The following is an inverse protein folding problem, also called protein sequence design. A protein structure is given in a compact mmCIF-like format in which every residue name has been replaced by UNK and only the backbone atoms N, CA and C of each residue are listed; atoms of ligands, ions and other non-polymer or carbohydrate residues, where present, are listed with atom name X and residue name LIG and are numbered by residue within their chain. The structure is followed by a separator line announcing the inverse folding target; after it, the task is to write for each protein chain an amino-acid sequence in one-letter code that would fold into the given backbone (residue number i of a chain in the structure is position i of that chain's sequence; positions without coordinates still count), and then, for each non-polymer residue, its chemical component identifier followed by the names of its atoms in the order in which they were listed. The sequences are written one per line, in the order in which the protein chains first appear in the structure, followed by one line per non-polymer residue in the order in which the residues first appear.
data_IF_000112542034
#
_entry.id   IF_000112542034
#
_cell.length_a   1.000
_cell.length_b   1.000
_cell.length_c   1.000
_cell.angle_alpha   90.00
_cell.angle_beta   90.00
_cell.angle_gamma   90.00
#
_symmetry.space_group_name_H-M   'P 1'
#
loop_
_entity.id
_entity.type
_entity.pdbx_description
1 polymer ?
#
# COMPACT_ATOMS: atom_id res chain seq x y z
N UNK A 1 -21.65 -18.90 5.93
CA UNK A 1 -21.91 -19.90 5.41
C UNK A 1 -21.14 -20.27 3.53
N UNK A 2 -20.79 -21.27 3.66
CA UNK A 2 -20.43 -20.90 1.86
C UNK A 2 -20.20 -22.84 1.67
N UNK A 3 -20.73 -23.52 0.55
CA UNK A 3 -20.79 -25.25 0.17
C UNK A 3 -20.19 -25.00 -1.02
N UNK A 4 -19.05 -25.84 -0.76
CA UNK A 4 -18.18 -26.41 -2.07
C UNK A 4 -19.14 -26.96 -3.06
N UNK A 5 -19.11 -26.84 -4.31
CA UNK A 5 -19.95 -27.49 -5.10
C UNK A 5 -19.70 -28.63 -6.11
N UNK A 6 -18.46 -27.61 -6.79
CA UNK A 6 -17.18 -28.69 -7.39
C UNK A 6 -16.03 -27.80 -7.70
N UNK A 7 -15.28 -28.70 -8.28
CA UNK A 7 -14.23 -27.92 -8.98
C UNK A 7 -12.98 -28.08 -8.08
N UNK A 8 -11.65 -27.35 -8.54
CA UNK A 8 -10.45 -28.12 -7.94
C UNK A 8 -9.74 -27.45 -6.84
N UNK A 9 -10.49 -26.25 -6.65
CA UNK A 9 -10.20 -25.06 -5.42
C UNK A 9 -11.46 -25.12 -4.58
N UNK A 10 -11.07 -24.05 -3.65
CA UNK A 10 -12.43 -24.03 -2.36
C UNK A 10 -12.92 -22.71 -2.12
N UNK A 11 -12.71 -21.88 -1.49
CA UNK A 11 -13.21 -20.60 -1.35
C UNK A 11 -12.17 -19.74 -1.76
N UNK A 12 -12.66 -18.17 -1.71
CA UNK A 12 -11.72 -16.86 -1.48
C UNK A 12 -12.73 -16.23 -0.89
N UNK A 13 -12.31 -15.89 0.17
CA UNK A 13 -13.04 -15.07 1.06
C UNK A 13 -11.89 -13.53 1.38
N UNK A 14 -12.52 -12.57 0.69
CA UNK A 14 -11.74 -11.18 0.90
C UNK A 14 -12.29 -10.48 1.95
N UNK A 15 -11.17 -10.29 2.76
CA UNK A 15 -11.47 -9.00 4.34
C UNK A 15 -10.40 -8.01 3.94
N UNK A 16 -10.68 -6.77 4.90
CA UNK A 16 -9.84 -5.66 4.94
C UNK A 16 -9.59 -4.91 3.57
N UNK A 17 -10.91 -5.36 2.58
CA UNK A 17 -10.66 -4.52 1.57
C UNK A 17 -10.84 -2.93 1.28
N UNK A 18 -10.07 -2.41 0.68
CA UNK A 18 -9.58 -0.84 0.34
C UNK A 18 -10.51 -0.46 -0.96
N UNK A 19 -9.41 -1.25 -1.32
CA UNK A 19 -9.50 -0.82 -3.06
C UNK A 19 -8.78 -1.79 -3.77
N UNK A 20 -8.76 -2.00 -5.28
CA UNK A 20 -8.81 -2.86 -6.24
C UNK A 20 -7.09 -3.82 -6.02
N UNK A 21 -6.30 -2.80 -5.59
CA UNK A 21 -4.66 -2.80 -5.04
C UNK A 21 -4.47 -3.79 -3.64
N UNK A 22 -5.18 -3.38 -2.81
CA UNK A 22 -5.55 -3.52 -1.40
C UNK A 22 -6.25 -4.13 -0.52
N UNK A 23 -6.10 -5.52 -0.24
CA UNK A 23 -6.93 -6.04 0.51
C UNK A 23 -6.04 -7.51 0.99
N UNK A 24 -7.03 -8.52 1.55
CA UNK A 24 -6.54 -9.73 2.26
C UNK A 24 -7.52 -10.65 1.79
N UNK A 25 -6.87 -12.01 1.26
CA UNK A 25 -7.84 -13.12 0.76
C UNK A 25 -7.58 -14.14 1.57
N UNK A 26 -8.36 -14.59 2.26
CA UNK A 26 -8.58 -15.63 2.75
C UNK A 26 -8.72 -16.91 1.48
N UNK A 27 -7.80 -17.71 1.10
CA UNK A 27 -7.71 -18.68 -0.07
C UNK A 27 -8.34 -20.37 0.93
N UNK A 28 -9.36 -20.59 0.86
CA UNK A 28 -9.75 -21.33 1.62
C UNK A 28 -9.35 -22.78 0.40
N UNK A 29 -8.67 -23.79 0.81
CA UNK A 29 -8.85 -25.43 -0.39
C UNK A 29 -7.81 -24.59 -2.12
N UNK A 30 -7.13 -23.66 -1.56
CA UNK A 30 -5.89 -23.75 -2.85
C UNK A 30 -5.46 -25.20 -3.12
N UNK A 31 -4.56 -24.11 -4.51
CA UNK A 31 -3.41 -25.33 -4.91
C UNK A 31 -3.77 -26.61 -5.22
N UNK A 32 -4.92 -26.79 -5.64
CA UNK A 32 -6.01 -27.97 -6.34
C UNK A 32 -6.18 -28.49 -4.95
N UNK A 33 -6.87 -27.93 -3.93
CA UNK A 33 -7.21 -28.23 -2.88
C UNK A 33 -6.44 -29.07 -1.76
N UNK A 34 -5.11 -28.43 -1.95
CA UNK A 34 -4.17 -28.60 -1.13
C UNK A 34 -3.65 -28.06 0.02
N UNK A 35 -4.34 -27.12 0.17
CA UNK A 35 -3.40 -25.73 0.82
C UNK A 35 -4.40 -24.62 1.52
N UNK A 36 -4.54 -24.35 2.73
CA UNK A 36 -5.22 -22.93 2.85
C UNK A 36 -4.55 -21.98 3.26
N UNK A 37 -4.36 -20.80 2.75
CA UNK A 37 -3.59 -19.65 3.21
C UNK A 37 -4.63 -17.88 3.49
N UNK A 38 -3.63 -17.49 4.01
CA UNK A 38 -3.70 -15.91 3.64
C UNK A 38 -3.06 -15.08 3.21
N UNK A 39 -3.38 -14.59 1.86
CA UNK A 39 -2.73 -13.75 1.34
C UNK A 39 -2.98 -12.08 1.10
N UNK A 40 -2.10 -11.27 0.85
CA UNK A 40 -2.09 -10.01 0.95
C UNK A 40 -2.03 -9.18 0.02
N UNK A 41 -2.98 -8.06 -0.80
CA UNK A 41 -2.75 -7.67 -1.82
C UNK A 41 -1.97 -6.11 -1.56
N UNK A 42 -1.23 -5.72 -1.93
CA UNK A 42 -0.86 -4.11 -1.33
C UNK A 42 0.20 -3.13 -2.86
N UNK A 43 -0.53 -2.57 -3.10
CA UNK A 43 -0.69 -1.61 -4.41
C UNK A 43 -0.65 -2.87 -5.81
N UNK A 44 -1.26 -3.96 -5.27
CA UNK A 44 -1.44 -4.62 -6.71
C UNK A 44 -0.02 -6.18 -6.45
N UNK A 45 1.21 -5.88 -5.75
CA UNK A 45 1.50 -7.04 -5.50
C UNK A 45 1.02 -7.89 -4.16
N UNK A 46 1.18 -9.20 -4.24
CA UNK A 46 0.90 -9.95 -3.45
C UNK A 46 1.73 -11.17 -2.71
N UNK A 47 1.32 -10.88 -1.31
CA UNK A 47 2.62 -12.06 -0.48
C UNK A 47 1.24 -12.83 -0.03
N UNK A 48 2.01 -13.81 0.84
CA UNK A 48 1.32 -15.03 1.92
C UNK A 48 1.37 -14.53 2.85
N UNK A 49 0.58 -14.61 3.92
CA UNK A 49 1.18 -13.80 5.45
C UNK A 49 1.15 -15.18 6.31
N UNK A 50 -0.01 -16.10 6.18
CA UNK A 50 -0.65 -17.71 6.82
C UNK A 50 -0.33 -18.53 5.87
N UNK A 51 0.19 -20.10 6.16
CA UNK A 51 -0.65 -21.07 5.10
C UNK A 51 -0.45 -22.11 6.16
N UNK A 52 -1.20 -23.01 5.73
CA UNK A 52 -1.48 -24.66 6.24
C UNK A 52 -1.68 -25.44 5.02
N UNK A 53 -1.49 -26.86 5.33
CA UNK A 53 -2.22 -27.84 4.68
C UNK A 53 -3.96 -28.04 4.91
N UNK A 54 -4.55 -28.39 3.58
CA UNK A 54 -5.59 -28.40 4.37
C UNK A 54 -6.38 -28.65 3.12
N UNK A 55 -8.16 -28.86 2.96
CA UNK A 55 -8.58 -29.15 1.53
C UNK A 55 -10.24 -29.10 2.51
N UNK A 56 -10.53 -28.33 1.01
CA UNK A 56 -12.75 -28.10 1.42
C UNK A 56 -12.91 -29.18 0.84
N UNK A 57 -13.89 -29.63 1.48
CA UNK A 57 -14.73 -31.24 0.40
C UNK A 57 -16.03 -30.98 -0.13
N UNK A 58 -16.54 -30.73 -1.31
CA UNK A 58 -17.37 -31.13 -2.17
C UNK A 58 -18.76 -31.63 -1.24
N UNK A 59 -19.54 -30.48 -1.40
CA UNK A 59 -21.00 -30.58 -0.61
C UNK A 59 -21.12 -30.56 0.24
N UNK A 60 -20.02 -30.20 1.29
CA UNK A 60 -19.88 -29.57 2.66
C UNK A 60 -20.16 -28.39 2.88
N UNK A 61 -21.31 -27.95 3.68
CA UNK A 61 -21.14 -26.95 4.15
C UNK A 61 -19.97 -26.34 5.57
N UNK A 62 -19.98 -25.20 5.14
CA UNK A 62 -18.42 -24.36 6.04
C UNK A 62 -18.93 -22.99 6.34
N UNK A 63 -19.09 -22.97 8.17
CA UNK A 63 -19.13 -21.96 8.66
C UNK A 63 -17.89 -21.14 8.88
N UNK A 64 -17.50 -20.15 8.12
CA UNK A 64 -16.38 -18.80 7.45
C UNK A 64 -16.64 -17.93 8.29
N UNK A 65 -15.78 -17.69 9.12
CA UNK A 65 -16.14 -16.35 10.15
C UNK A 65 -14.29 -15.64 10.43
N UNK A 66 -14.51 -14.30 9.89
CA UNK A 66 -13.29 -13.42 10.18
C UNK A 66 -13.51 -12.10 11.23
N UNK A 67 -13.02 -12.60 12.36
CA UNK A 67 -12.81 -11.65 13.43
C UNK A 67 -12.11 -10.62 13.63
N UNK A 68 -12.04 -9.27 13.32
CA UNK A 68 -11.30 -8.47 13.17
C UNK A 68 -11.04 -7.42 14.04
N UNK A 69 -10.36 -7.53 15.27
CA UNK A 69 -10.36 -6.30 16.94
C UNK A 69 -9.19 -5.43 17.08
N UNK A 70 -9.36 -4.03 16.49
CA UNK A 70 -8.40 -3.00 16.01
C UNK A 70 -7.17 -3.58 14.35
N UNK A 71 -6.25 -4.05 14.98
CA UNK A 71 -4.89 -4.97 13.83
C UNK A 71 -5.00 -6.49 13.98
N UNK A 72 -5.60 -6.96 15.31
CA UNK A 72 -5.72 -8.32 15.16
C UNK A 72 -6.85 -8.84 14.55
N UNK A 73 -6.10 -9.84 13.86
CA UNK A 73 -7.26 -11.06 12.79
C UNK A 73 -7.19 -12.12 13.39
N UNK A 74 -8.42 -12.54 13.34
CA UNK A 74 -8.55 -14.11 13.65
C UNK A 74 -9.69 -14.90 12.93
N UNK A 75 -9.54 -15.97 12.36
CA UNK A 75 -9.61 -17.07 11.02
C UNK A 75 -10.33 -17.88 11.77
N UNK A 76 -11.71 -17.74 11.82
CA UNK A 76 -12.62 -19.21 11.84
C UNK A 76 -12.89 -20.39 10.87
N UNK A 77 -13.03 -21.22 11.23
CA UNK A 77 -13.39 -22.16 10.03
C UNK A 77 -14.47 -23.52 10.74
N UNK A 78 -15.29 -23.43 10.81
CA UNK A 78 -16.57 -24.12 11.80
C UNK A 78 -16.29 -24.28 13.10
N UNK A 79 -16.11 -22.63 13.65
CA UNK A 79 -15.80 -22.38 15.14
C UNK A 79 -14.72 -22.76 15.62
N UNK A 80 -13.66 -23.45 14.82
CA UNK A 80 -12.62 -23.74 15.25
C UNK A 80 -11.14 -22.21 14.53
N UNK A 81 -10.38 -21.88 15.84
CA UNK A 81 -9.90 -20.91 15.04
C UNK A 81 -8.75 -21.78 14.06
N UNK A 82 -8.89 -21.60 12.72
CA UNK A 82 -8.04 -21.78 11.41
C UNK A 82 -6.59 -20.84 11.63
N UNK A 83 -6.65 -19.67 12.21
CA UNK A 83 -5.15 -18.91 12.23
C UNK A 83 -5.79 -17.46 12.97
N UNK A 84 -4.50 -16.57 13.54
CA UNK A 84 -4.51 -15.34 13.52
C UNK A 84 -3.04 -14.85 13.16
N UNK A 85 -3.61 -13.55 12.96
CA UNK A 85 -2.22 -12.65 12.38
C UNK A 85 -2.58 -11.16 12.64
N UNK A 86 -1.47 -10.48 13.40
CA UNK A 86 -1.43 -8.96 13.70
C UNK A 86 -1.50 -8.69 12.20
N UNK A 87 -2.27 -7.37 11.79
CA UNK A 87 -1.54 -6.88 10.71
C UNK A 87 -0.50 -5.72 11.61
N UNK A 88 0.65 -6.04 11.39
CA UNK A 88 1.70 -5.62 11.76
C UNK A 88 2.90 -5.07 10.63
N UNK A 89 2.35 -5.07 9.77
CA UNK A 89 3.39 -3.93 8.70
C UNK A 89 3.41 -3.04 9.03
N UNK A 90 4.62 -2.80 8.95
CA UNK A 90 4.80 -0.86 9.37
C UNK A 90 4.36 -0.51 7.82
N UNK A 91 3.19 0.93 7.85
CA UNK A 91 3.35 1.58 6.85
C UNK A 91 4.10 1.78 6.13
N UNK A 92 4.70 1.33 4.76
CA UNK A 92 5.85 1.85 4.26
C UNK A 92 6.13 3.21 4.52
N UNK A 93 6.98 3.80 5.43
CA UNK A 93 7.28 5.06 5.87
C UNK A 93 7.90 5.59 4.36
N UNK A 94 7.96 5.74 3.38
CA UNK A 94 8.41 5.78 2.31
C UNK A 94 7.67 5.02 1.03
N UNK A 95 6.97 5.87 0.35
CA UNK A 95 6.31 5.67 -1.26
C UNK A 95 6.77 6.76 -2.26
N UNK A 96 6.79 5.60 -2.90
CA UNK A 96 7.30 7.08 -4.32
C UNK A 96 6.88 6.56 -5.88
N UNK A 97 7.10 7.24 -6.61
CA UNK A 97 6.28 7.25 -8.05
C UNK A 97 7.47 8.45 -9.37
N UNK A 98 7.16 8.06 -10.15
CA UNK A 98 7.74 8.77 -11.50
C UNK A 98 6.60 8.82 -12.33
N UNK A 99 6.43 9.87 -12.76
CA UNK A 99 5.60 10.26 -13.64
C UNK A 99 5.94 10.90 -14.54
N UNK A 100 5.65 10.95 -15.76
CA UNK A 100 5.55 11.61 -17.15
C UNK A 100 4.39 12.77 -17.55
N UNK A 101 4.16 13.93 -17.62
CA UNK A 101 3.74 14.83 -18.01
C UNK A 101 3.37 14.96 -19.51
N UNK A 102 2.61 13.95 -20.45
CA UNK A 102 2.51 14.19 -21.95
C UNK A 102 2.90 15.49 -22.27
N UNK A 103 2.01 16.48 -21.47
CA UNK A 103 1.81 17.62 -22.28
C UNK A 103 3.13 18.72 -22.53
N UNK A 104 3.73 18.22 -21.13
CA UNK A 104 5.03 19.11 -20.78
C UNK A 104 6.37 18.51 -21.34
N UNK A 105 6.19 17.57 -21.00
CA UNK A 105 7.41 16.28 -21.08
C UNK A 105 8.26 16.53 -19.32
N UNK A 106 7.51 17.15 -18.59
CA UNK A 106 8.23 17.66 -16.90
C UNK A 106 8.02 15.68 -16.59
N UNK A 107 9.01 14.99 -15.72
CA UNK A 107 8.88 14.21 -14.66
C UNK A 107 8.58 14.90 -13.64
N UNK A 108 7.53 14.18 -12.86
CA UNK A 108 6.69 14.23 -11.95
C UNK A 108 7.73 13.36 -10.62
N UNK A 109 8.58 13.09 -10.04
CA UNK A 109 8.47 13.01 -8.66
C UNK A 109 7.87 13.07 -7.55
N UNK A 110 6.61 11.68 -7.04
CA UNK A 110 5.98 12.56 -5.74
C UNK A 110 6.71 11.11 -4.64
N UNK A 111 6.61 11.81 -3.50
CA UNK A 111 7.07 10.99 -2.44
C UNK A 111 6.11 11.23 -1.04
N UNK A 112 5.79 10.30 -0.62
CA UNK A 112 5.12 10.03 0.33
C UNK A 112 6.23 9.42 1.50
N UNK A 113 6.36 11.05 2.95
CA UNK A 113 6.92 10.45 4.15
C UNK A 113 6.53 9.95 5.07
N UNK A 114 5.84 8.90 5.38
CA UNK A 114 5.19 8.84 6.79
C UNK A 114 5.63 8.63 7.70
N UNK A 115 6.91 9.00 8.32
CA UNK A 115 7.63 8.71 9.31
C UNK A 115 7.38 10.58 9.94
N UNK A 116 7.56 10.03 10.73
CA UNK A 116 7.74 11.40 12.61
C UNK A 116 8.68 12.30 11.87
N UNK A 117 9.93 11.84 11.27
CA UNK A 117 11.17 12.47 11.18
C UNK A 117 11.73 12.84 9.54
N UNK A 118 11.91 13.66 9.67
CA UNK A 118 12.72 14.28 8.23
C UNK A 118 13.44 13.11 7.22
N UNK A 119 13.35 12.68 6.43
CA UNK A 119 14.05 11.35 5.68
C UNK A 119 15.53 12.21 4.40
N UNK A 120 16.44 12.46 4.60
CA UNK A 120 17.22 12.54 3.46
C UNK A 120 17.34 11.41 2.24
N UNK A 121 17.17 11.87 1.15
CA UNK A 121 17.13 10.26 0.29
C UNK A 121 17.97 10.36 -0.99
N UNK A 122 18.25 9.80 -1.71
CA UNK A 122 18.76 9.80 -3.19
C UNK A 122 17.76 9.32 -3.86
N UNK A 123 17.89 10.57 -4.90
CA UNK A 123 16.82 10.06 -5.72
C UNK A 123 17.66 9.98 -7.22
N UNK A 124 17.18 8.91 -8.34
CA UNK A 124 17.79 8.68 -8.71
C UNK A 124 17.16 8.66 -10.31
N UNK A 125 16.72 9.15 -11.61
CA UNK A 125 16.22 9.52 -12.01
C UNK A 125 16.68 8.60 -13.51
N UNK A 126 17.45 7.48 -13.19
CA UNK A 126 18.43 6.77 -14.62
C UNK A 126 19.01 7.95 -14.80
N UNK A 127 19.39 7.35 -16.59
CA UNK A 127 19.87 8.16 -17.57
C UNK A 127 19.17 9.65 -18.07
N UNK A 128 18.00 9.95 -17.18
CA UNK A 128 17.46 11.12 -17.79
C UNK A 128 18.04 12.24 -17.44
N UNK A 129 17.92 12.97 -18.73
CA UNK A 129 18.50 14.41 -19.00
C UNK A 129 17.56 15.74 -18.17
N UNK A 130 18.08 16.40 -16.98
CA UNK A 130 17.15 17.34 -16.75
C UNK A 130 17.69 18.76 -16.18
N UNK A 131 16.59 19.63 -16.43
CA UNK A 131 17.00 20.70 -15.75
C UNK A 131 17.54 21.15 -14.77
N UNK A 132 18.09 21.78 -13.89
CA UNK A 132 18.81 21.69 -12.39
C UNK A 132 17.88 22.66 -11.42
N UNK A 133 17.06 23.05 -11.93
CA UNK A 133 16.04 23.55 -11.20
C UNK A 133 14.56 22.72 -11.39
N UNK A 134 13.86 22.27 -9.85
CA UNK A 134 12.85 21.55 -9.60
C UNK A 134 11.86 22.39 -8.83
N UNK A 135 10.62 22.67 -9.79
CA UNK A 135 9.40 23.26 -9.21
C UNK A 135 9.14 22.27 -7.77
N UNK A 136 8.63 22.79 -6.50
CA UNK A 136 8.96 22.01 -5.21
C UNK A 136 7.29 22.04 -4.91
N UNK A 137 6.82 21.11 -4.79
CA UNK A 137 4.83 21.43 -4.09
C UNK A 137 4.95 20.27 -2.71
N UNK A 138 4.68 20.69 -1.60
CA UNK A 138 4.72 20.27 -0.66
C UNK A 138 3.77 20.21 0.33
N UNK A 139 2.78 18.99 0.64
CA UNK A 139 2.17 19.22 1.94
C UNK A 139 2.65 18.65 3.19
N UNK A 140 2.50 19.39 4.20
CA UNK A 140 2.99 18.79 5.68
C UNK A 140 2.02 19.11 6.52
N UNK A 141 1.97 18.56 7.49
CA UNK A 141 1.27 18.85 8.63
C UNK A 141 1.34 18.00 10.20
N UNK A 142 1.54 18.18 10.64
CA UNK A 142 1.29 17.27 12.25
C UNK A 142 0.29 16.32 11.65
N UNK A 143 0.07 14.95 12.42
CA UNK A 143 -0.44 13.71 11.81
C UNK A 143 -1.62 13.64 12.04
N UNK A 144 -2.12 14.42 13.15
CA UNK A 144 -3.80 14.71 13.09
C UNK A 144 -4.59 15.72 12.89
N UNK A 145 -3.41 16.97 11.94
CA UNK A 145 -4.13 18.07 11.49
C UNK A 145 -5.10 17.93 10.47
N UNK A 146 -6.08 18.74 10.73
CA UNK A 146 -7.56 18.62 10.10
C UNK A 146 -7.85 20.01 9.62
N UNK A 147 -8.00 20.30 7.81
CA UNK A 147 -8.69 21.58 8.07
C UNK A 147 -9.85 21.27 8.11
N UNK A 148 -10.55 22.34 8.68
CA UNK A 148 -12.06 23.02 8.97
C UNK A 148 -12.82 24.17 8.04
N UNK A 149 -13.84 24.57 8.93
CA UNK A 149 -14.35 25.84 7.68
C UNK A 149 -13.54 27.05 7.64
N UNK A 150 -12.51 27.42 8.95
CA UNK A 150 -11.87 28.45 9.04
C UNK A 150 -10.37 28.51 9.27
N UNK A 151 -10.11 27.34 9.16
CA UNK A 151 -8.76 26.91 9.55
C UNK A 151 -8.64 25.68 8.87
N UNK A 152 -7.47 26.06 7.82
CA UNK A 152 -6.73 25.23 6.97
C UNK A 152 -5.11 24.90 6.74
N UNK A 153 -4.79 24.35 8.11
CA UNK A 153 -3.34 23.78 8.40
C UNK A 153 -3.03 22.75 7.67
N UNK A 154 -3.55 21.86 7.07
CA UNK A 154 -2.87 21.40 6.28
C UNK A 154 -3.02 21.84 4.68
N UNK A 155 -2.32 22.44 4.17
CA UNK A 155 -2.14 22.91 2.81
C UNK A 155 -0.86 23.27 2.01
N UNK A 156 -1.35 23.36 0.96
CA UNK A 156 0.26 22.83 -0.20
C UNK A 156 1.10 24.25 0.17
N UNK A 157 2.54 23.92 0.05
CA UNK A 157 3.54 25.04 0.08
C UNK A 157 4.38 24.61 -1.11
N UNK A 158 4.85 26.01 -1.82
CA UNK A 158 5.75 25.68 -3.28
C UNK A 158 6.82 26.31 -2.54
N UNK A 159 7.60 25.78 -3.57
CA UNK A 159 8.98 26.23 -3.33
C UNK A 159 9.87 26.16 -4.75
N UNK A 160 11.46 26.27 -4.88
CA UNK A 160 12.03 25.75 -5.47
C UNK A 160 13.49 25.31 -5.44
N UNK A 161 13.66 24.05 -6.25
CA UNK A 161 14.96 23.25 -5.88
C UNK A 161 15.90 23.21 -6.45
N UNK A 162 17.08 23.64 -6.20
CA UNK A 162 18.41 24.34 -7.17
C UNK A 162 19.10 23.02 -6.72
N UNK A 163 19.34 22.34 -7.49
CA UNK A 163 20.28 20.71 -7.71
C UNK A 163 19.71 19.55 -8.36
N UNK A 164 18.88 19.70 -8.96
CA UNK A 164 18.13 18.17 -9.50
C UNK A 164 19.24 18.10 -10.44
N UNK A 165 19.01 16.74 -10.98
CA UNK A 165 20.01 16.03 -11.71
C UNK A 165 19.70 14.41 -12.09
N UNK A 166 19.96 13.85 -13.20
CA UNK A 166 19.73 12.47 -12.90
C UNK A 166 19.85 11.56 -11.74
N UNK A 167 20.57 11.87 -10.97
CA UNK A 167 21.03 11.39 -9.58
C UNK A 167 21.20 12.92 -8.74
N UNK A 168 20.79 12.73 -7.66
CA UNK A 168 20.56 13.67 -6.43
C UNK A 168 20.21 13.67 -4.80
N UNK A 169 20.31 14.04 -4.08
CA UNK A 169 19.54 13.91 -2.71
C UNK A 169 18.65 15.15 -2.61
N UNK A 170 17.56 14.64 -1.88
CA UNK A 170 16.45 15.55 -1.79
C UNK A 170 15.64 15.26 0.34
N UNK A 171 16.00 16.31 0.78
CA UNK A 171 15.40 15.68 2.33
C UNK A 171 13.56 16.03 1.68
N UNK A 172 12.99 15.35 2.42
CA UNK A 172 11.65 15.07 2.50
C UNK A 172 11.04 15.36 4.08
N UNK A 173 10.10 16.02 4.16
CA UNK A 173 9.89 16.57 5.74
C UNK A 173 9.13 15.02 5.97
N UNK A 174 8.95 15.32 7.86
CA UNK A 174 7.93 14.46 8.38
C UNK A 174 6.88 14.57 7.94
N UNK A 175 6.05 13.64 8.15
CA UNK A 175 4.17 13.03 7.76
C UNK A 175 4.10 14.80 6.19
N UNK A 176 4.27 14.11 5.56
CA UNK A 176 4.70 14.81 4.08
C UNK A 176 4.31 14.39 2.79
N UNK A 177 3.50 15.04 1.43
CA UNK A 177 3.54 14.25 0.57
C UNK A 177 4.17 16.09 -0.45
N UNK A 178 4.93 15.10 -1.20
CA UNK A 178 6.43 15.95 -1.88
C UNK A 178 5.92 15.74 -3.44
N UNK A 179 5.79 16.78 -4.66
CA UNK A 179 5.96 16.55 -5.72
C UNK A 179 7.42 17.48 -6.15
N UNK A 180 8.28 16.90 -6.54
CA UNK A 180 8.81 17.41 -7.89
C UNK A 180 8.87 17.55 -9.18
N UNK A 181 8.58 18.89 -9.82
CA UNK A 181 8.15 18.68 -11.45
C UNK A 181 9.40 19.01 -11.70
N UNK A 182 10.47 17.93 -12.33
CA UNK A 182 11.77 18.49 -12.99
C UNK A 182 11.67 18.61 -14.57
N UNK A 183 11.80 19.68 -15.76
CA UNK A 183 12.08 19.74 -16.75
C UNK A 183 12.79 18.41 -17.75
N UNK A 184 12.60 17.84 -18.33
CA UNK A 184 13.35 17.28 -19.06
C UNK A 184 14.70 17.90 -19.97
N UNK A 185 15.41 17.85 -20.43
CA UNK A 185 16.33 17.97 -21.39
C UNK A 185 16.65 17.20 -22.81
#
# INVERSE_FOLDING_TARGET
RATKKSGKEGFLVAFGVKDTGNYYWWNLGGWNNTQSAVEQASDGGKSTLLSKAGSIETGRAYDIDVEVRGRQVTLYLDGEEWGSFTDDKPAEPFRQTVTRDDRTGELIVKVVNAQDTAARTAVDLGGAKVASRAAVTTLAADRDAVNTETDAPVTPVTSTFSGAASEFTYTFPANSVTFLRIRQR
#
